data_IF_319630834817
#
_entry.id   IF_319630834817
#
_cell.length_a   1.000
_cell.length_b   1.000
_cell.length_c   1.000
_cell.angle_alpha   90.00
_cell.angle_beta   90.00
_cell.angle_gamma   90.00
#
_symmetry.space_group_name_H-M   'P 1'
#
loop_
_entity.id
_entity.type
_entity.pdbx_description
1 polymer ?
#
# COMPACT_ATOMS: atom_id res chain seq x y z
N UNK A 1 15.66 9.91 -12.51
CA UNK A 1 17.36 9.31 -11.89
C UNK A 1 17.59 10.04 -10.64
N UNK A 2 17.21 11.23 -10.49
CA UNK A 2 17.91 12.01 -8.93
C UNK A 2 17.01 11.15 -8.02
N UNK A 3 16.09 10.53 -8.24
CA UNK A 3 15.32 9.83 -7.12
C UNK A 3 16.06 8.39 -6.80
N UNK A 4 16.77 8.06 -7.24
CA UNK A 4 17.67 6.45 -7.17
C UNK A 4 19.05 6.74 -6.08
N UNK A 5 19.57 8.67 -6.17
CA UNK A 5 20.58 8.87 -5.17
C UNK A 5 19.61 9.37 -4.09
N UNK A 6 18.47 8.81 -3.49
CA UNK A 6 17.76 9.47 -2.43
C UNK A 6 18.97 8.74 -1.29
N UNK A 7 19.33 9.45 0.16
CA UNK A 7 20.36 9.36 1.05
C UNK A 7 19.34 8.38 1.83
N UNK A 8 17.99 8.52 2.47
CA UNK A 8 17.94 8.00 3.45
C UNK A 8 17.37 6.47 2.75
N UNK A 9 17.15 5.90 1.85
CA UNK A 9 17.13 4.80 1.69
C UNK A 9 18.96 4.14 1.21
N UNK A 10 19.35 4.44 1.14
CA UNK A 10 21.31 4.16 0.83
C UNK A 10 21.57 3.83 2.65
N UNK A 11 21.07 5.07 3.33
CA UNK A 11 21.22 5.00 5.00
C UNK A 11 20.62 4.02 5.97
N UNK A 12 19.31 3.34 5.13
CA UNK A 12 18.50 2.03 5.78
C UNK A 12 19.29 0.90 5.41
N UNK A 13 19.44 0.85 4.07
CA UNK A 13 20.23 -0.08 3.49
C UNK A 13 21.92 -0.46 3.96
N UNK A 14 22.27 0.15 4.18
CA UNK A 14 23.59 0.27 4.94
C UNK A 14 23.28 0.02 6.36
N UNK A 15 22.22 -0.09 7.41
CA UNK A 15 22.17 -0.20 8.75
C UNK A 15 21.77 -2.37 8.08
N UNK A 16 21.84 -2.83 7.55
CA UNK A 16 21.38 -3.99 7.18
C UNK A 16 20.31 -4.36 7.00
N UNK A 17 18.98 -3.63 6.71
CA UNK A 17 17.86 -3.82 6.32
C UNK A 17 17.37 -4.04 4.61
N UNK A 18 16.65 -5.03 4.63
CA UNK A 18 16.40 -5.96 3.29
C UNK A 18 15.10 -4.72 2.30
N UNK A 19 15.18 -3.96 3.05
CA UNK A 19 13.88 -3.00 2.60
C UNK A 19 13.95 -2.16 1.02
N UNK A 20 15.23 -1.86 0.97
CA UNK A 20 15.25 -1.08 -0.44
C UNK A 20 15.06 -2.71 -1.50
N UNK A 21 15.44 -4.00 -1.20
CA UNK A 21 14.83 -4.88 -2.26
C UNK A 21 13.52 -5.11 -2.42
N UNK A 22 12.67 -5.31 -1.30
CA UNK A 22 11.63 -5.42 -1.23
C UNK A 22 11.06 -4.58 -2.29
N UNK A 23 10.91 -3.31 -2.08
CA UNK A 23 10.77 -1.72 -2.72
C UNK A 23 11.52 -1.84 -4.64
N UNK A 24 11.95 -2.37 -4.49
CA UNK A 24 12.68 -3.09 -6.27
C UNK A 24 11.52 -4.15 -6.54
N UNK A 25 11.55 -5.41 -6.02
CA UNK A 25 10.78 -6.65 -6.23
C UNK A 25 9.56 -5.68 -6.15
N UNK A 26 8.52 -4.44 -5.29
CA UNK A 26 7.39 -4.31 -5.51
C UNK A 26 7.55 -3.68 -7.27
N UNK A 27 7.87 -2.93 -7.45
CA UNK A 27 8.27 -1.73 -8.47
C UNK A 27 8.54 -3.01 -9.74
N UNK A 28 9.48 -4.02 -9.89
CA UNK A 28 9.25 -5.23 -10.42
C UNK A 28 7.82 -5.90 -10.76
N UNK A 29 7.16 -5.96 -10.06
CA UNK A 29 5.69 -6.39 -9.65
C UNK A 29 4.75 -5.69 -11.00
N UNK A 30 4.75 -4.30 -10.00
CA UNK A 30 4.02 -3.37 -11.44
C UNK A 30 4.68 -3.25 -13.04
N UNK A 31 5.71 -3.59 -13.04
CA UNK A 31 6.25 -3.89 -14.50
C UNK A 31 5.88 -4.93 -15.15
N UNK A 32 5.94 -5.96 -14.42
CA UNK A 32 5.54 -7.59 -15.33
C UNK A 32 3.78 -7.31 -15.21
N UNK A 33 3.28 -6.50 -14.48
CA UNK A 33 1.52 -6.57 -14.35
C UNK A 33 1.29 -6.02 -15.50
N UNK A 34 2.34 -4.75 -15.64
CA UNK A 34 1.96 -3.85 -16.96
C UNK A 34 2.42 -4.38 -18.32
N UNK A 35 3.41 -5.13 -18.51
CA UNK A 35 3.77 -5.64 -19.55
C UNK A 35 2.50 -7.29 -19.84
N UNK A 36 1.82 -7.67 -18.82
CA UNK A 36 0.90 -8.45 -18.99
C UNK A 36 1.53 -9.98 -18.49
N UNK A 37 2.77 -9.78 -17.96
CA UNK A 37 3.65 -11.14 -17.63
C UNK A 37 3.08 -11.60 -16.38
N UNK A 38 1.98 -12.11 -16.14
CA UNK A 38 1.37 -12.51 -15.26
C UNK A 38 1.91 -13.36 -14.13
N UNK A 39 2.50 -14.62 -15.05
CA UNK A 39 2.81 -15.42 -13.91
C UNK A 39 4.30 -15.15 -13.20
N UNK A 40 4.77 -14.29 -14.06
CA UNK A 40 6.30 -13.32 -13.87
C UNK A 40 5.90 -12.60 -12.36
N UNK A 41 4.70 -12.07 -12.58
CA UNK A 41 3.98 -10.87 -11.42
C UNK A 41 4.00 -12.01 -10.10
N UNK A 42 3.07 -12.93 -10.20
CA UNK A 42 2.71 -14.12 -9.28
C UNK A 42 3.95 -14.20 -8.29
N UNK A 43 4.51 -14.91 -9.11
CA UNK A 43 6.00 -15.62 -8.62
C UNK A 43 6.54 -14.45 -8.16
N UNK A 44 7.03 -13.45 -7.96
CA UNK A 44 7.87 -12.27 -7.39
C UNK A 44 6.97 -12.03 -6.22
N UNK A 45 5.13 -11.31 -6.50
CA UNK A 45 4.41 -11.58 -5.28
C UNK A 45 4.47 -12.41 -4.22
N UNK A 46 4.52 -13.76 -4.39
CA UNK A 46 4.36 -14.69 -3.71
C UNK A 46 6.03 -14.37 -2.65
N UNK A 47 7.20 -14.37 -3.54
CA UNK A 47 8.13 -14.35 -2.77
C UNK A 47 8.47 -13.16 -2.13
N UNK A 48 7.92 -11.87 -2.43
CA UNK A 48 7.98 -10.58 -1.46
C UNK A 48 7.21 -10.86 -0.29
N UNK A 49 6.26 -11.30 -0.43
CA UNK A 49 4.93 -11.60 0.72
C UNK A 49 5.99 -12.42 1.93
N UNK A 50 6.32 -13.47 1.38
CA UNK A 50 7.34 -14.49 2.30
C UNK A 50 8.35 -13.71 2.85
N UNK A 51 9.18 -12.99 2.34
CA UNK A 51 10.48 -11.77 2.54
C UNK A 51 9.79 -11.01 3.75
N UNK A 52 8.97 -10.13 2.98
CA UNK A 52 8.02 -10.05 4.41
C UNK A 52 6.87 -9.46 4.03
N UNK A 53 5.96 -9.53 4.90
CA UNK A 53 4.28 -10.06 5.41
C UNK A 53 3.62 -8.71 4.99
N UNK A 54 4.16 -7.44 4.88
CA UNK A 54 3.83 -5.69 4.35
C UNK A 54 2.75 -6.30 3.18
N UNK A 55 3.53 -5.98 2.07
CA UNK A 55 3.33 -6.17 0.73
C UNK A 55 1.65 -7.17 0.46
N UNK A 56 1.30 -7.50 1.45
CA UNK A 56 -0.18 -8.52 1.44
C UNK A 56 -1.22 -7.33 1.38
N UNK A 57 -1.17 -5.91 1.51
CA UNK A 57 -1.98 -4.94 1.11
C UNK A 57 -2.06 -4.71 -0.41
N UNK A 58 -1.42 -5.03 -1.23
CA UNK A 58 -1.71 -4.87 -2.14
C UNK A 58 -2.34 -6.18 -3.16
N UNK A 59 -2.39 -7.42 -2.46
CA UNK A 59 -3.40 -8.43 -2.70
C UNK A 59 -4.55 -7.61 -3.14
N UNK A 60 -5.36 -6.99 -2.80
CA UNK A 60 -7.29 -6.91 -3.23
C UNK A 60 -7.01 -5.56 -4.47
N UNK A 61 -5.78 -5.02 -4.27
CA UNK A 61 -5.73 -4.01 -5.52
C UNK A 61 -5.41 -4.52 -6.87
N UNK A 62 -4.63 -5.79 -6.74
CA UNK A 62 -3.75 -6.10 -8.00
C UNK A 62 -5.02 -7.62 -8.66
N UNK A 63 -6.07 -8.31 -7.30
CA UNK A 63 -7.09 -8.93 -8.18
C UNK A 63 -7.79 -8.62 -8.49
N UNK A 64 -8.31 -6.91 -8.25
CA UNK A 64 -9.44 -6.20 -9.30
C UNK A 64 -8.80 -5.43 -10.28
N UNK A 65 -7.25 -5.22 -10.65
CA UNK A 65 -6.79 -4.71 -11.73
C UNK A 65 -6.98 -6.04 -12.67
N UNK A 66 -6.89 -7.50 -12.45
CA UNK A 66 -7.02 -8.40 -13.18
C UNK A 66 -8.30 -9.08 -13.63
N UNK A 67 -8.97 -8.07 -13.43
CA UNK A 67 -10.29 -8.44 -14.45
C UNK A 67 -10.37 -8.52 -15.73
N UNK A 68 -11.38 -9.72 -16.55
CA UNK A 68 -11.15 -10.06 -17.81
C UNK A 68 -11.65 -8.60 -18.58
N UNK A 69 -12.15 -7.75 -18.39
CA UNK A 69 -12.08 -6.49 -19.17
C UNK A 69 -10.80 -5.86 -19.64
N UNK A 70 -9.94 -5.70 -18.77
CA UNK A 70 -8.57 -5.75 -18.84
C UNK A 70 -7.38 -6.50 -19.60
N UNK A 71 -7.86 -7.68 -18.73
CA UNK A 71 -7.21 -8.75 -19.92
C UNK A 71 -7.02 -9.76 -20.26
N UNK A 72 -7.32 -10.08 -21.65
CA UNK A 72 -7.83 -10.76 -22.53
C UNK A 72 -6.52 -11.89 -22.99
N UNK A 73 -7.02 -12.96 -23.08
CA UNK A 73 -5.72 -14.71 -22.91
C UNK A 73 -5.40 -14.29 -24.22
N UNK A 74 -3.81 -14.64 -24.26
CA UNK A 74 -3.29 -14.30 -25.35
C UNK A 74 -2.69 -13.28 -26.12
N UNK A 75 -2.99 -11.59 -25.42
CA UNK A 75 -3.12 -10.22 -25.73
C UNK A 75 -2.04 -9.79 -24.19
N UNK A 76 -1.14 -8.69 -25.00
CA UNK A 76 -0.52 -7.59 -23.81
C UNK A 76 -1.86 -6.65 -23.40
N UNK A 77 -2.06 -6.44 -22.39
CA UNK A 77 -2.97 -5.60 -21.85
C UNK A 77 -2.77 -4.16 -22.53
N UNK A 78 -3.96 -3.59 -23.34
CA UNK A 78 -3.71 -2.58 -23.74
C UNK A 78 -3.40 -1.13 -22.41
N UNK A 79 -2.54 -0.88 -22.75
CA UNK A 79 -1.89 0.38 -22.27
C UNK A 79 -2.62 1.62 -22.37
N UNK A 80 -3.34 2.44 -21.84
CA UNK A 80 -3.47 3.98 -21.61
C UNK A 80 -2.11 4.73 -22.42
N UNK A 81 -2.62 5.69 -23.63
CA UNK A 81 -1.20 6.70 -23.68
C UNK A 81 -0.78 7.52 -22.75
N UNK A 82 0.23 6.54 -21.83
CA UNK A 82 0.16 7.19 -20.50
C UNK A 82 1.18 8.92 -20.70
N UNK A 83 1.42 9.22 -22.06
CA UNK A 83 2.01 10.43 -22.73
C UNK A 83 0.62 11.85 -22.51
N UNK A 84 -0.61 11.13 -23.23
CA UNK A 84 -1.57 11.97 -22.96
C UNK A 84 -1.90 12.38 -22.25
N UNK A 85 -2.41 13.93 -21.61
CA UNK A 85 -2.98 14.50 -20.19
C UNK A 85 -4.43 14.75 -20.79
N UNK A 86 -4.78 14.28 -22.03
CA UNK A 86 -6.44 13.97 -22.36
C UNK A 86 -7.07 12.95 -22.07
N UNK A 87 -6.75 12.55 -20.70
CA UNK A 87 -8.38 12.04 -20.69
C UNK A 87 -9.57 12.88 -19.76
N UNK A 88 -10.38 13.33 -20.65
CA UNK A 88 -12.11 13.54 -20.00
C UNK A 88 -12.29 12.62 -18.75
N UNK A 89 -12.62 13.15 -17.74
CA UNK A 89 -13.49 12.84 -16.63
C UNK A 89 -14.67 11.76 -16.88
N UNK A 90 -14.58 10.50 -17.58
CA UNK A 90 -15.79 9.42 -17.71
C UNK A 90 -15.33 8.42 -16.16
N UNK A 91 -15.70 9.25 -15.37
CA UNK A 91 -15.72 8.15 -13.79
C UNK A 91 -16.33 9.01 -12.57
N UNK A 92 -17.48 9.46 -12.57
CA UNK A 92 -18.19 9.91 -11.86
C UNK A 92 -19.73 9.52 -11.36
N UNK A 93 -19.82 8.10 -12.24
CA UNK A 93 -20.58 7.55 -12.02
C UNK A 93 -20.76 5.83 -11.33
N UNK A 94 -19.74 5.45 -10.86
CA UNK A 94 -19.61 4.31 -10.28
C UNK A 94 -19.62 4.36 -8.97
N UNK A 95 -19.49 5.00 -7.66
CA UNK A 95 -19.65 4.91 -6.85
C UNK A 95 -21.16 4.77 -6.03
N UNK A 96 -21.86 5.11 -6.85
CA UNK A 96 -23.66 5.05 -6.57
C UNK A 96 -23.71 3.95 -6.43
N UNK A 97 -23.16 2.72 -7.19
CA UNK A 97 -23.72 1.37 -7.63
C UNK A 97 -23.12 0.33 -5.99
N UNK A 98 -22.51 0.73 -5.31
CA UNK A 98 -21.76 -0.25 -4.43
C UNK A 98 -22.69 -1.00 -2.64
N UNK A 99 -24.18 -0.68 -3.40
CA UNK A 99 -25.16 -0.66 -1.76
C UNK A 99 -26.35 -1.67 -2.65
N UNK A 100 -26.12 -2.11 -3.43
CA UNK A 100 -27.41 -3.28 -4.00
C UNK A 100 -26.26 -5.06 -3.51
N UNK A 101 -26.84 -5.88 -2.83
CA UNK A 101 -27.06 -7.38 -2.40
C UNK A 101 -26.36 -8.16 -3.79
N UNK A 102 -27.10 -7.63 -4.48
CA UNK A 102 -26.65 -8.30 -5.84
C UNK A 102 -25.59 -8.08 -6.66
N UNK A 103 -25.00 -6.53 -6.42
CA UNK A 103 -24.00 -5.77 -7.09
C UNK A 103 -22.92 -6.71 -6.05
N UNK A 104 -22.70 -7.11 -4.81
CA UNK A 104 -21.94 -7.91 -3.83
C UNK A 104 -21.44 -9.30 -4.24
N UNK A 105 -22.83 -10.11 -4.61
CA UNK A 105 -23.04 -11.05 -5.10
C UNK A 105 -22.20 -11.20 -6.52
N UNK A 106 -22.35 -10.49 -7.28
CA UNK A 106 -21.86 -10.03 -9.01
C UNK A 106 -20.54 -9.83 -8.87
N UNK A 107 -19.86 -9.11 -7.86
CA UNK A 107 -18.56 -8.65 -7.63
C UNK A 107 -17.68 -10.27 -7.26
N UNK A 108 -18.34 -10.81 -5.59
CA UNK A 108 -17.27 -12.19 -5.32
C UNK A 108 -17.50 -12.78 -6.41
N UNK A 109 -18.85 -13.08 -7.49
CA UNK A 109 -18.46 -14.41 -8.23
C UNK A 109 -17.92 -13.95 -9.54
N UNK A 110 -17.27 -12.48 -9.67
CA UNK A 110 -16.59 -11.89 -10.66
C UNK A 110 -15.00 -12.04 -10.23
N UNK A 111 -14.50 -11.98 -8.47
CA UNK A 111 -13.40 -12.51 -8.48
C UNK A 111 -12.52 -13.82 -8.70
N UNK A 112 -13.98 -14.64 -9.11
CA UNK A 112 -13.77 -16.30 -9.35
C UNK A 112 -13.19 -16.07 -11.01
N UNK A 113 -12.21 -15.15 -11.71
CA UNK A 113 -11.95 -15.62 -12.64
C UNK A 113 -10.80 -16.29 -12.52
N UNK A 114 -10.14 -17.26 -14.28
CA UNK A 114 -8.86 -18.01 -14.25
C UNK A 114 -7.98 -17.29 -13.88
N UNK A 115 -7.80 -15.91 -14.68
CA UNK A 115 -6.52 -14.92 -14.00
C UNK A 115 -6.09 -14.72 -12.46
N UNK A 116 -7.53 -14.73 -11.58
CA UNK A 116 -7.27 -13.86 -10.11
C UNK A 116 -7.18 -15.42 -9.97
N UNK A 117 -7.51 -16.12 -9.92
CA UNK A 117 -7.31 -17.54 -9.53
C UNK A 117 -5.79 -18.11 -9.85
N UNK A 118 -5.41 -18.08 -10.98
CA UNK A 118 -3.78 -18.76 -11.60
C UNK A 118 -3.12 -17.27 -10.32
N UNK A 119 -3.09 -16.34 -10.56
CA UNK A 119 -2.40 -15.54 -9.54
C UNK A 119 -1.92 -15.90 -8.31
N UNK A 120 -3.84 -16.23 -7.22
CA UNK A 120 -3.56 -16.28 -6.34
C UNK A 120 -2.87 -17.99 -5.95
N UNK A 121 -3.34 -19.02 -6.82
CA UNK A 121 -2.80 -20.01 -6.79
C UNK A 121 -1.45 -19.95 -6.92
N UNK A 122 -0.82 -19.63 -7.57
CA UNK A 122 0.52 -19.49 -8.17
C UNK A 122 1.95 -18.64 -6.51
N UNK A 123 1.02 -17.62 -6.52
CA UNK A 123 1.59 -16.48 -5.23
C UNK A 123 1.65 -17.22 -4.08
N UNK A 124 0.14 -17.95 -3.89
CA UNK A 124 0.03 -18.45 -2.77
C UNK A 124 0.52 -19.58 -1.92
N UNK A 125 0.83 -20.77 -3.93
CA UNK A 125 1.55 -22.03 -3.24
C UNK A 125 2.81 -21.94 -3.15
N UNK A 126 3.98 -20.53 -3.59
CA UNK A 126 5.26 -20.17 -3.54
C UNK A 126 5.18 -19.53 -1.91
N UNK A 127 4.72 -18.56 -1.37
CA UNK A 127 4.66 -17.84 -0.28
C UNK A 127 4.07 -19.70 0.56
N UNK A 128 3.31 -20.89 0.91
CA UNK A 128 3.28 -21.62 1.56
C UNK A 128 3.88 -22.85 1.58
N UNK A 129 4.72 -22.98 0.35
CA UNK A 129 5.89 -23.63 -0.21
C UNK A 129 7.28 -23.44 0.87
N UNK A 130 7.31 -21.87 0.63
CA UNK A 130 8.73 -21.13 1.22
C UNK A 130 8.27 -21.36 3.05
N UNK A 131 7.42 -20.87 3.54
CA UNK A 131 6.95 -20.95 4.45
C UNK A 131 7.02 -22.24 5.33
N UNK A 132 6.68 -23.09 4.82
CA UNK A 132 6.63 -24.61 5.01
C UNK A 132 8.38 -25.39 4.99
N UNK A 133 8.96 -25.02 3.98
CA UNK A 133 10.38 -25.34 3.86
C UNK A 133 11.29 -24.56 5.52
N UNK A 134 11.19 -23.28 5.31
CA UNK A 134 12.01 -22.74 6.43
C UNK A 134 11.43 -23.26 7.78
N UNK A 135 9.98 -23.36 8.10
CA UNK A 135 9.11 -24.13 8.75
C UNK A 135 9.73 -25.42 9.47
N UNK A 136 9.92 -26.10 8.25
CA UNK A 136 10.73 -27.43 8.57
C UNK A 136 11.76 -27.34 8.93
N UNK A 137 12.65 -26.33 8.67
CA UNK A 137 14.37 -26.44 9.26
C UNK A 137 14.28 -25.94 10.48
N UNK A 138 13.70 -24.61 10.94
CA UNK A 138 13.48 -23.75 12.02
C UNK A 138 12.24 -24.29 13.00
N UNK A 139 11.21 -24.78 12.84
CA UNK A 139 10.19 -25.09 13.59
C UNK A 139 9.29 -23.57 13.94
N UNK A 140 8.93 -23.57 15.08
CA UNK A 140 7.98 -22.87 15.64
C UNK A 140 8.96 -20.99 15.71
N UNK A 141 10.03 -21.06 16.01
CA UNK A 141 10.64 -19.56 15.85
C UNK A 141 10.45 -19.11 14.79
N UNK A 142 11.00 -19.81 13.91
CA UNK A 142 11.00 -19.12 12.44
C UNK A 142 9.31 -18.67 12.36
N UNK A 143 8.54 -19.23 12.59
CA UNK A 143 7.06 -18.98 12.38
C UNK A 143 6.56 -17.45 13.50
N UNK A 144 6.75 -17.43 14.39
CA UNK A 144 6.88 -16.90 14.83
C UNK A 144 7.59 -15.28 14.48
N UNK A 145 8.77 -15.42 14.74
CA UNK A 145 9.31 -13.95 14.50
C UNK A 145 9.46 -13.80 13.25
N UNK A 146 9.02 -14.71 12.04
CA UNK A 146 9.11 -14.32 10.84
C UNK A 146 7.52 -13.75 10.26
N UNK A 147 6.25 -14.22 11.15
CA UNK A 147 5.26 -13.89 10.13
C UNK A 147 3.98 -13.49 11.86
N UNK A 148 4.08 -14.00 12.84
CA UNK A 148 3.41 -14.03 13.94
C UNK A 148 3.26 -12.81 15.05
N UNK A 149 4.72 -12.68 15.20
CA UNK A 149 5.13 -11.76 15.68
C UNK A 149 4.60 -10.16 15.29
N UNK A 150 4.71 -10.17 13.72
CA UNK A 150 4.53 -8.77 13.37
C UNK A 150 2.86 -8.07 13.46
N UNK A 151 2.47 -9.87 13.67
CA UNK A 151 0.93 -9.42 14.02
C UNK A 151 0.39 -8.74 15.34
N UNK A 152 1.39 -9.22 16.64
CA UNK A 152 1.21 -9.01 18.07
C UNK A 152 1.94 -8.32 18.54
N UNK A 153 3.08 -7.77 17.48
CA UNK A 153 4.03 -6.68 18.05
C UNK A 153 3.54 -5.18 18.46
N UNK A 154 4.17 -4.98 19.66
CA UNK A 154 3.57 -4.08 20.44
C UNK A 154 4.99 -3.31 20.52
N UNK A 155 5.00 -1.72 20.78
CA UNK A 155 5.81 -1.21 20.69
C UNK A 155 5.66 0.49 21.67
N UNK A 156 6.05 -0.36 22.84
CA UNK A 156 5.94 0.88 24.21
C UNK A 156 6.31 1.77 24.31
N UNK A 157 7.42 1.59 24.26
CA UNK A 157 9.04 2.52 24.23
C UNK A 157 8.62 4.37 23.91
N UNK A 158 8.71 4.45 22.89
CA UNK A 158 8.39 5.47 22.07
C UNK A 158 8.34 5.11 20.28
N UNK A 159 7.24 5.41 19.73
CA UNK A 159 7.07 5.05 18.51
C UNK A 159 5.88 6.20 17.78
N UNK A 160 6.02 6.63 16.42
CA UNK A 160 5.44 7.61 15.63
C UNK A 160 4.18 7.37 15.98
N UNK A 161 3.35 6.52 16.39
CA UNK A 161 1.84 5.66 16.48
C UNK A 161 1.01 6.74 17.33
N UNK A 162 -0.07 7.10 17.12
CA UNK A 162 -0.92 7.64 18.27
C UNK A 162 -1.10 6.74 19.40
N UNK A 163 -0.80 4.94 19.27
CA UNK A 163 -1.14 3.83 20.12
C UNK A 163 0.02 3.99 21.02
N UNK A 164 1.44 4.41 20.62
CA UNK A 164 2.06 3.76 21.56
C UNK A 164 1.94 4.28 23.19
N UNK A 165 1.25 5.65 23.54
CA UNK A 165 1.04 5.51 25.00
C UNK A 165 -0.22 4.93 25.33
N UNK A 166 -1.35 4.78 24.86
CA UNK A 166 -2.09 3.87 25.05
C UNK A 166 -1.66 2.13 25.74
N UNK A 167 -0.36 1.97 24.80
CA UNK A 167 0.38 0.44 24.77
C UNK A 167 1.07 0.35 25.74
N UNK A 168 2.11 1.45 26.05
CA UNK A 168 2.49 2.21 27.40
C UNK A 168 2.04 1.87 28.33
N UNK A 169 1.21 2.61 28.83
CA UNK A 169 0.39 2.46 30.20
C UNK A 169 -0.29 0.73 30.40
N UNK A 170 -0.31 0.07 29.46
CA UNK A 170 -1.10 -0.78 29.64
C UNK A 170 -0.36 -1.90 28.93
N UNK A 171 0.97 -1.91 29.42
CA UNK A 171 1.90 -2.96 28.80
C UNK A 171 2.14 -3.93 29.89
N UNK A 172 1.73 -3.84 31.15
CA UNK A 172 1.72 -4.99 32.41
C UNK A 172 0.23 -5.74 32.38
N UNK A 173 -0.59 -4.94 31.77
CA UNK A 173 -2.38 -5.88 31.61
C UNK A 173 -2.45 -6.35 29.99
N UNK A 174 -2.92 -7.13 29.81
CA UNK A 174 -2.82 -7.80 28.40
C UNK A 174 -4.12 -6.93 28.04
N UNK A 175 -4.02 -6.09 26.82
CA UNK A 175 -5.20 -5.56 26.11
C UNK A 175 -5.74 -6.57 25.38
N UNK A 176 -7.11 -5.60 26.06
CA UNK A 176 -8.25 -6.70 25.50
C UNK A 176 -8.85 -7.14 24.43
N UNK A 177 -9.37 -8.02 23.64
CA UNK A 177 -9.22 -8.43 22.63
C UNK A 177 -10.24 -7.35 21.55
N UNK A 178 -10.93 -6.44 22.27
CA UNK A 178 -11.90 -5.29 21.62
C UNK A 178 -10.98 -4.11 21.29
N UNK A 179 -9.87 -4.03 22.27
CA UNK A 179 -8.50 -2.45 21.91
C UNK A 179 -7.90 -3.24 21.05
N UNK A 180 -7.64 -4.34 20.95
CA UNK A 180 -6.61 -4.72 19.44
C UNK A 180 -7.71 -4.68 18.48
N UNK A 181 -9.03 -4.55 18.29
CA UNK A 181 -9.81 -4.63 17.00
C UNK A 181 -9.96 -3.16 17.21
N UNK A 182 -10.27 -2.13 17.68
CA UNK A 182 -10.27 -1.08 17.80
C UNK A 182 -8.86 -0.42 17.17
N UNK A 183 -7.81 -0.87 17.25
CA UNK A 183 -6.49 -0.32 16.62
C UNK A 183 -6.03 -0.85 15.27
N UNK A 184 -6.91 -1.63 14.93
CA UNK A 184 -6.96 -2.12 13.59
C UNK A 184 -8.09 -1.92 12.81
N UNK A 185 -9.67 -1.42 13.22
CA UNK A 185 -10.12 -1.17 12.06
C UNK A 185 -10.17 -0.23 11.45
N UNK A 186 -9.94 1.41 11.56
CA UNK A 186 -9.38 2.22 10.94
C UNK A 186 -8.26 1.87 9.99
N UNK A 187 -7.38 1.45 9.89
CA UNK A 187 -6.47 0.81 9.37
C UNK A 187 -6.99 -0.07 7.98
N UNK A 188 -7.58 -1.12 8.78
CA UNK A 188 -8.51 -2.00 7.62
C UNK A 188 -9.47 -1.19 6.74
N UNK A 189 -10.29 -0.02 7.26
CA UNK A 189 -11.49 0.45 6.48
C UNK A 189 -10.72 1.85 5.66
N UNK A 190 -9.78 2.45 6.23
CA UNK A 190 -8.87 3.25 5.42
C UNK A 190 -8.14 2.74 3.95
N UNK A 191 -7.61 1.13 4.46
CA UNK A 191 -7.43 0.55 3.25
C UNK A 191 -8.22 -0.24 2.06
N UNK A 192 -9.42 -0.50 2.54
CA UNK A 192 -10.46 -0.54 1.94
C UNK A 192 -11.06 0.13 0.77
N UNK A 193 -11.36 1.34 1.45
CA UNK A 193 -11.77 2.78 0.81
C UNK A 193 -11.15 2.47 0.04
N UNK A 194 -10.07 3.06 -0.15
CA UNK A 194 -8.70 3.32 -0.88
C UNK A 194 -8.47 2.47 -2.10
N UNK A 195 -8.49 1.03 -1.76
CA UNK A 195 -8.83 0.24 -2.90
C UNK A 195 -9.73 -0.02 -4.01
N UNK A 196 -11.01 0.01 -3.46
CA UNK A 196 -11.76 0.62 -4.15
C UNK A 196 -12.25 1.60 -4.63
N UNK A 197 -11.70 2.70 -4.27
CA UNK A 197 -11.56 4.08 -5.04
C UNK A 197 -10.55 4.13 -6.18
N UNK A 198 -9.42 3.54 -6.21
CA UNK A 198 -8.03 3.70 -6.88
C UNK A 198 -7.58 2.59 -7.60
N UNK A 199 -8.35 1.16 -7.34
CA UNK A 199 -7.73 -0.02 -7.92
C UNK A 199 -7.13 0.03 -9.26
N UNK A 200 -8.12 0.89 -10.35
CA UNK A 200 -7.76 0.72 -11.92
C UNK A 200 -6.59 2.00 -12.08
N UNK A 201 -6.46 2.57 -11.08
CA UNK A 201 -5.12 3.38 -11.07
C UNK A 201 -4.36 2.59 -9.71
N UNK A 202 -3.46 1.22 -10.37
CA UNK A 202 -2.74 0.54 -9.63
C UNK A 202 -1.35 1.38 -8.96
N UNK A 203 -0.88 2.41 -9.56
CA UNK A 203 0.20 2.87 -8.82
C UNK A 203 0.42 3.82 -8.22
N UNK A 204 -1.01 4.81 -8.20
CA UNK A 204 -1.10 5.58 -7.28
C UNK A 204 -1.82 4.69 -6.02
N UNK A 205 -2.24 3.82 -5.91
CA UNK A 205 -3.19 2.99 -5.23
C UNK A 205 -2.44 2.37 -4.31
N UNK A 206 -1.35 1.74 -4.64
CA UNK A 206 -0.33 1.19 -3.82
C UNK A 206 0.46 2.28 -3.31
N UNK A 207 0.61 3.86 -3.89
CA UNK A 207 1.48 4.56 -2.83
C UNK A 207 0.20 5.50 -1.71
N UNK A 208 -0.81 5.20 -2.04
CA UNK A 208 -1.68 6.02 -1.09
C UNK A 208 -2.49 5.01 -0.08
N UNK A 209 -2.38 3.84 -0.57
CA UNK A 209 -2.30 2.40 0.23
C UNK A 209 -1.20 2.51 1.60
N UNK A 210 -0.12 2.47 0.76
CA UNK A 210 0.92 2.57 1.62
C UNK A 210 1.28 3.36 2.82
N UNK A 211 1.39 4.59 2.39
CA UNK A 211 1.55 5.95 3.50
C UNK A 211 -0.08 5.49 4.00
N UNK A 212 -0.99 5.15 3.76
CA UNK A 212 -2.27 4.89 4.38
C UNK A 212 -2.05 4.16 5.76
N UNK A 213 -1.39 2.66 5.15
CA UNK A 213 -0.92 1.75 5.88
C UNK A 213 -0.13 2.07 6.62
N UNK A 214 1.16 2.78 6.36
CA UNK A 214 1.75 3.18 7.54
C UNK A 214 1.47 4.55 8.70
N UNK A 215 0.39 5.14 8.39
CA UNK A 215 0.39 6.61 9.39
C UNK A 215 -0.94 5.75 10.19
N UNK A 216 -1.58 4.68 9.53
CA UNK A 216 -2.42 4.09 10.50
C UNK A 216 -2.22 3.17 11.98
N UNK A 217 -0.75 2.85 11.17
CA UNK A 217 -0.22 1.44 11.91
C UNK A 217 -0.25 1.54 13.62
N UNK A 218 -0.07 0.57 13.97
CA UNK A 218 0.07 0.44 15.65
C UNK A 218 1.21 0.60 15.97
N UNK A 219 2.27 0.37 15.33
CA UNK A 219 3.88 0.65 15.58
C UNK A 219 4.15 1.25 14.18
N UNK A 220 4.97 2.29 14.25
CA UNK A 220 5.23 3.31 13.22
C UNK A 220 6.89 3.84 13.31
N UNK A 221 7.36 3.05 12.29
CA UNK A 221 9.02 3.72 12.26
C UNK A 221 9.67 4.41 11.30
N UNK A 222 10.69 5.31 11.39
CA UNK A 222 11.35 6.01 10.02
C UNK A 222 11.33 5.25 9.00
N UNK A 223 11.80 3.61 9.27
CA UNK A 223 12.14 2.64 8.12
C UNK A 223 11.06 2.96 7.17
N UNK A 224 10.05 3.15 7.47
CA UNK A 224 8.69 2.60 6.53
C UNK A 224 8.48 3.66 5.70
N UNK A 225 9.43 4.55 5.95
CA UNK A 225 9.10 5.71 4.82
C UNK A 225 9.98 5.36 3.57
N UNK A 226 10.92 4.24 3.46
CA UNK A 226 11.26 3.58 2.43
C UNK A 226 10.01 3.41 1.70
N UNK A 227 9.26 2.85 1.95
CA UNK A 227 8.15 1.92 1.52
C UNK A 227 7.10 3.34 0.27
N UNK A 228 7.06 3.93 0.94
CA UNK A 228 5.97 4.95 0.01
C UNK A 228 7.20 6.27 -0.83
N UNK A 229 8.34 6.22 -0.12
CA UNK A 229 9.07 6.68 -0.97
C UNK A 229 9.58 6.24 -2.66
N UNK A 230 9.67 4.84 -2.50
CA UNK A 230 9.88 4.12 -3.96
C UNK A 230 8.95 4.15 -4.79
N UNK A 231 7.81 4.68 -4.71
CA UNK A 231 6.67 4.78 -5.07
C UNK A 231 6.30 6.18 -5.41
N UNK A 232 6.75 7.21 -4.92
CA UNK A 232 6.49 8.78 -5.17
C UNK A 232 6.84 8.58 -6.75
N UNK A 233 7.82 8.83 -7.22
CA UNK A 233 8.46 9.00 -8.51
C UNK A 233 7.41 8.55 -9.49
N UNK A 234 6.58 7.51 -9.60
CA UNK A 234 5.79 7.31 -10.17
C UNK A 234 4.66 7.65 -10.36
N UNK A 235 4.08 8.96 -9.05
CA UNK A 235 2.83 9.33 -9.19
C UNK A 235 3.16 10.52 -9.65
N UNK A 236 4.13 11.05 -9.21
CA UNK A 236 4.54 12.72 -9.11
C UNK A 236 4.64 13.39 -10.84
N UNK A 237 4.38 12.86 -12.09
CA UNK A 237 4.17 13.15 -13.27
C UNK A 237 2.60 13.47 -13.75
N UNK A 238 1.66 12.69 -12.81
CA UNK A 238 0.29 12.77 -12.08
C UNK A 238 -0.35 13.54 -11.47
N UNK A 239 0.76 14.28 -10.49
CA UNK A 239 0.34 15.68 -9.91
C UNK A 239 -0.25 16.72 -10.50
N UNK A 240 -1.25 17.17 -10.44
CA UNK A 240 -1.20 18.35 -10.82
C UNK A 240 -0.79 19.60 -9.35
N UNK A 241 -0.06 19.31 -8.62
CA UNK A 241 0.62 19.65 -7.63
C UNK A 241 1.69 20.33 -7.74
N UNK A 242 1.62 21.56 -8.08
CA UNK A 242 2.65 22.89 -7.78
C UNK A 242 3.58 22.22 -7.04
N UNK A 243 5.25 22.39 -7.45
CA UNK A 243 6.49 21.94 -6.14
C UNK A 243 6.54 23.61 -5.36
N UNK A 244 6.51 24.66 -6.04
CA UNK A 244 6.46 26.23 -5.33
C UNK A 244 4.72 26.15 -5.04
N UNK A 245 4.74 26.42 -3.93
CA UNK A 245 2.99 26.64 -3.32
C UNK A 245 2.88 25.28 -2.02
N UNK A 246 1.70 24.60 -2.66
CA UNK A 246 1.35 23.39 -1.90
C UNK A 246 2.06 22.27 -1.76
N UNK A 247 2.81 21.88 -2.71
CA UNK A 247 4.19 21.04 -2.59
C UNK A 247 4.59 21.23 -1.74
N UNK A 248 5.69 22.50 -1.65
CA UNK A 248 6.58 22.58 -0.37
C UNK A 248 5.52 22.84 0.88
N UNK A 249 4.60 23.37 1.54
CA UNK A 249 3.42 23.40 2.58
C UNK A 249 3.65 22.00 3.23
N UNK A 250 3.30 20.76 1.94
CA UNK A 250 3.05 19.33 2.36
C UNK A 250 4.65 18.78 2.91
N UNK A 251 5.99 19.07 2.44
CA UNK A 251 6.98 18.68 2.79
C UNK A 251 7.28 19.13 4.00
N UNK A 252 7.13 20.60 4.17
CA UNK A 252 7.84 21.56 5.29
C UNK A 252 6.92 20.87 6.47
N UNK A 253 5.30 20.72 6.35
CA UNK A 253 4.43 20.47 7.20
C UNK A 253 4.96 18.74 7.36
N UNK A 254 5.34 18.15 6.95
CA UNK A 254 5.46 16.43 7.11
C UNK A 254 6.72 16.44 7.83
N UNK A 255 8.14 17.35 7.55
CA UNK A 255 9.37 17.06 8.07
C UNK A 255 9.66 17.93 9.42
N UNK A 256 8.56 19.11 9.68
CA UNK A 256 8.27 19.76 10.88
C UNK A 256 7.83 18.88 11.83
N UNK A 257 6.69 18.05 11.47
CA UNK A 257 5.73 17.27 12.59
C UNK A 257 6.84 16.23 12.82
N UNK A 258 7.82 15.69 11.94
CA UNK A 258 8.81 14.82 12.48
C UNK A 258 9.84 14.96 13.20
N UNK A 259 10.61 16.19 13.14
CA UNK A 259 11.65 17.25 13.80
C UNK A 259 11.01 17.11 15.11
N UNK A 260 9.43 17.64 15.28
CA UNK A 260 8.73 18.06 16.53
C UNK A 260 8.90 16.68 17.49
N UNK A 261 8.41 15.49 16.89
CA UNK A 261 8.82 14.26 17.30
C UNK A 261 9.78 13.49 17.99
N UNK A 262 10.99 13.93 16.96
CA UNK A 262 12.20 13.38 17.32
C UNK A 262 13.00 14.49 18.15
N UNK A 263 12.43 15.26 18.37
CA UNK A 263 12.99 16.69 19.75
C UNK A 263 12.30 16.12 20.94
N UNK A 264 10.83 15.55 20.90
CA UNK A 264 10.87 14.44 22.35
C UNK A 264 11.23 13.64 22.65
N UNK A 265 11.49 12.70 20.99
CA UNK A 265 11.95 11.46 21.80
C UNK A 265 13.34 11.37 21.75
N UNK A 266 14.07 12.27 21.62
CA UNK A 266 15.36 12.67 22.09
C UNK A 266 15.67 13.04 23.59
N UNK A 267 14.73 14.09 23.98
CA UNK A 267 14.75 14.51 25.38
C UNK A 267 14.10 12.98 26.08
N UNK A 268 13.10 12.41 26.01
CA UNK A 268 12.58 10.88 26.15
C UNK A 268 13.91 9.86 26.94
N UNK A 269 14.82 9.85 25.52
CA UNK A 269 15.17 8.26 25.34
C UNK A 269 17.13 9.00 25.58
N UNK A 270 17.22 10.15 25.36
CA UNK A 270 18.66 10.72 25.66
C UNK A 270 18.81 11.61 26.72
N UNK A 271 17.90 12.09 27.31
CA UNK A 271 18.17 13.12 28.12
C UNK A 271 17.12 12.74 29.65
N UNK A 272 16.94 11.16 29.40
CA UNK A 272 15.50 10.89 30.63
C UNK A 272 14.87 11.36 31.59
N UNK A 273 14.22 12.42 30.16
CA UNK A 273 13.21 13.05 30.81
C UNK A 273 11.67 12.36 30.65
N UNK A 274 10.66 12.49 31.49
CA UNK A 274 9.45 11.74 31.73
C UNK A 274 8.48 13.07 30.34
N UNK A 275 8.54 12.89 29.04
CA UNK A 275 8.36 13.60 28.32
C UNK A 275 7.06 12.85 27.19
N UNK A 276 6.38 11.46 28.20
CA UNK A 276 5.54 10.60 27.51
C UNK A 276 4.69 11.41 26.87
N UNK A 277 3.86 12.28 27.36
CA UNK A 277 2.48 13.48 27.31
C UNK A 277 2.89 13.99 26.00
N UNK A 278 3.74 14.62 25.92
CA UNK A 278 4.47 15.80 24.87
C UNK A 278 4.71 14.82 23.47
N UNK A 279 5.24 13.82 23.39
CA UNK A 279 5.38 12.86 22.62
C UNK A 279 4.29 12.07 22.21
N UNK A 280 3.48 11.48 22.76
CA UNK A 280 2.14 11.40 22.56
C UNK A 280 1.49 12.35 21.40
N UNK A 281 1.34 13.84 22.32
CA UNK A 281 0.83 14.77 21.42
C UNK A 281 1.13 14.83 19.77
N UNK A 282 2.59 14.86 20.24
CA UNK A 282 3.52 15.07 18.78
C UNK A 282 3.18 13.71 17.62
N UNK A 283 3.30 12.92 18.05
CA UNK A 283 2.28 11.50 17.75
C UNK A 283 1.11 12.02 16.74
N UNK A 284 0.16 12.42 17.59
CA UNK A 284 -1.22 12.65 17.05
C UNK A 284 -1.15 14.07 15.84
N UNK A 285 -0.32 15.40 15.97
CA UNK A 285 0.06 16.08 14.98
C UNK A 285 0.70 15.57 14.03
N UNK A 286 1.22 14.71 13.89
CA UNK A 286 2.21 13.86 13.05
C UNK A 286 1.46 12.92 12.31
N UNK A 287 -0.15 12.31 13.01
CA UNK A 287 -0.85 11.79 12.42
C UNK A 287 -1.93 12.95 11.33
N UNK A 288 -1.92 13.83 12.04
CA UNK A 288 -2.58 14.70 11.63
C UNK A 288 -1.95 15.05 10.14
N UNK A 289 -0.57 15.54 10.07
CA UNK A 289 0.50 15.88 9.14
C UNK A 289 0.03 14.58 7.74
N UNK A 290 0.36 13.66 8.14
CA UNK A 290 0.06 12.18 7.47
C UNK A 290 -0.96 12.21 6.91
N UNK A 291 -2.15 12.87 7.26
CA UNK A 291 -3.45 12.63 6.46
C UNK A 291 -3.86 13.80 5.62
N UNK A 292 -3.40 14.76 6.04
CA UNK A 292 -2.96 15.84 5.33
C UNK A 292 -2.47 16.56 3.92
N UNK A 293 -1.31 15.36 3.92
CA UNK A 293 -0.28 15.38 2.80
C UNK A 293 -0.96 14.13 1.86
N UNK A 294 -1.48 12.95 2.77
CA UNK A 294 -2.46 12.13 2.04
C UNK A 294 -3.82 12.38 1.12
N UNK A 295 -4.27 13.62 1.90
CA UNK A 295 -5.95 14.08 1.41
C UNK A 295 -5.12 15.22 0.40
N UNK A 296 -4.37 15.97 0.35
CA UNK A 296 -3.65 17.00 -0.66
C UNK A 296 -3.41 16.61 -1.84
N UNK A 297 -2.41 14.99 -1.95
CA UNK A 297 -1.94 14.54 -2.89
C UNK A 297 -3.07 13.97 -3.57
N UNK A 298 -4.47 13.14 -3.02
CA UNK A 298 -5.26 12.60 -3.66
C UNK A 298 -6.41 13.73 -3.96
N UNK A 299 -6.26 14.70 -3.88
CA UNK A 299 -7.42 16.45 -3.73
C UNK A 299 -6.52 16.67 -5.67
N UNK A 300 -5.17 16.30 -5.93
CA UNK A 300 -4.53 17.05 -7.09
C UNK A 300 -4.15 16.15 -7.58
N UNK A 301 -4.15 15.14 -7.53
CA UNK A 301 -4.36 13.88 -8.32
C UNK A 301 -4.99 13.66 -9.93
N UNK A 302 -4.32 13.62 -10.81
CA UNK A 302 -5.39 13.62 -12.33
C UNK A 302 -5.26 12.11 -12.14
N UNK A 303 -6.30 11.24 -11.26
CA UNK A 303 -6.76 9.94 -12.04
C UNK A 303 -6.64 9.65 -13.37
N UNK A 304 -5.51 8.56 -13.48
CA UNK A 304 -5.18 8.00 -14.62
C UNK A 304 -5.24 6.23 -14.66
N UNK A 305 -6.04 6.02 -15.11
CA UNK A 305 -6.09 3.92 -15.45
C UNK A 305 -5.17 3.84 -16.26
N UNK A 306 -4.22 2.69 -15.67
CA UNK A 306 -3.42 2.09 -16.21
C UNK A 306 -3.77 1.26 -17.81
N UNK A 307 -4.64 0.59 -17.23
CA UNK A 307 -5.37 -0.16 -18.42
C UNK A 307 -6.43 0.36 -19.04
N UNK A 308 -6.82 -0.07 -20.20
CA UNK A 308 -7.99 0.46 -21.11
C UNK A 308 -8.63 -0.42 -20.89
N UNK A 309 -10.03 0.27 -21.24
CA UNK A 309 -10.87 -0.93 -21.18
C UNK A 309 -11.26 -2.03 -22.38
N UNK A 310 -11.26 -2.85 -23.02
CA UNK A 310 -11.15 -3.36 -24.35
C UNK A 310 -12.75 -3.49 -24.77
N UNK A 311 -13.12 -2.48 -25.59
CA UNK A 311 -14.63 -2.89 -26.25
C UNK A 311 -14.64 -4.37 -26.44
N UNK A 312 -15.90 -4.62 -26.14
CA UNK A 312 -16.24 -5.77 -27.16
C UNK A 312 -16.40 -5.50 -28.56
N UNK A 313 -15.51 -6.32 -29.27
CA UNK A 313 -15.69 -5.94 -30.91
C UNK A 313 -17.43 -5.95 -30.67
N UNK A 314 -17.61 -4.86 -31.77
CA UNK A 314 -19.18 -4.42 -32.22
C UNK A 314 -19.21 -5.93 -33.06
N UNK A 315 -20.08 -6.85 -32.66
CA UNK A 315 -20.70 -7.93 -33.15
C UNK A 315 -21.47 -7.23 -34.32
N UNK A 316 -20.41 -7.04 -36.05
CA UNK A 316 -21.23 -6.46 -37.02
C UNK A 316 -20.50 -7.25 -37.84
N UNK A 317 -20.95 -8.74 -38.17
CA UNK A 317 -20.94 -9.35 -39.34
C UNK A 317 -22.44 -9.62 -39.53
N UNK A 318 -22.73 -8.47 -40.67
CA UNK A 318 -24.13 -9.03 -41.66
C UNK A 318 -25.09 -9.88 -41.90
N UNK A 319 -25.61 -9.27 -40.92
CA UNK A 319 -27.70 -9.31 -42.18
C UNK A 319 -27.52 -8.53 -42.89
N UNK A 320 -27.30 -8.95 -44.38
CA UNK A 320 -27.47 -8.07 -45.89
C UNK A 320 -28.70 -8.44 -45.89
N UNK A 321 -29.73 -7.54 -45.85
CA UNK A 321 -31.10 -7.63 -46.04
C UNK A 321 -31.08 -7.51 -47.71
N UNK A 322 -31.41 -8.85 -48.37
CA UNK A 322 -32.40 -9.60 -49.39
C UNK A 322 -33.10 -9.84 -49.52
#
# INVERSE_FOLDING_TARGET
>A
MVWLLNPFTFTIGTRGNCEPIICAIILWIILCLMNGRLVQAAFWYGLVVHMRIYPIIYALPIILVLDPLFFQYGTKPALVNWSSRKSKSQQTSSCKRLMDPCCICNFLTSLFTWRRIMFGLISGALFFLLNGIFFFLYGWDFLHEALLYHLTRTDPRHNFSIYFYHIYLHYEHELSNLEKLVSFLPQIMVQLVLVFRFAQDFPFCFFVQTVAFVAFNKVMTAQYFVWFFCLLPLILPWTNMKLRGKGLVCILLWMAAQGHWLLWGYLLEFKGKNVFLQLWVAGLLFLAANTFVLINIIQQHTYSPVFQQLSRAASKKHVKQR
#
